data_IF_221971878578
#
_entry.id   IF_221971878578
#
_cell.length_a   1.000
_cell.length_b   1.000
_cell.length_c   1.000
_cell.angle_alpha   90.00
_cell.angle_beta   90.00
_cell.angle_gamma   90.00
#
_symmetry.space_group_name_H-M   'P 1'
#
loop_
_entity.id
_entity.type
_entity.pdbx_description
1 polymer ?
#
# COMPACT_ATOMS: atom_id res chain seq x y z
N UNK A 1 -13.60 -93.66 3.76
CA UNK A 1 -14.20 -92.45 4.22
C UNK A 1 -13.54 -91.26 4.37
N UNK A 2 -13.75 -90.23 3.46
CA UNK A 2 -12.99 -88.67 3.78
C UNK A 2 -12.85 -88.06 4.96
N UNK A 3 -11.89 -87.75 4.73
CA UNK A 3 -12.49 -86.27 5.27
C UNK A 3 -10.83 -85.40 5.15
N UNK A 4 -11.43 -84.38 3.78
CA UNK A 4 -10.90 -82.89 3.62
C UNK A 4 -11.05 -82.07 4.54
N UNK A 5 -10.82 -81.02 4.81
CA UNK A 5 -11.09 -79.75 5.23
C UNK A 5 -11.01 -79.27 6.71
N UNK A 6 -10.26 -78.24 7.09
CA UNK A 6 -10.27 -76.92 6.69
C UNK A 6 -8.87 -76.27 7.26
N UNK A 7 -8.44 -75.07 6.75
CA UNK A 7 -7.64 -74.25 7.13
C UNK A 7 -8.54 -73.25 8.20
N UNK A 8 -7.94 -72.57 9.69
CA UNK A 8 -8.53 -71.55 10.08
C UNK A 8 -7.40 -71.43 11.38
N UNK A 9 -6.28 -70.78 10.99
CA UNK A 9 -5.07 -70.51 12.08
C UNK A 9 -6.68 -69.50 12.95
N UNK A 10 -6.84 -69.31 14.03
CA UNK A 10 -7.47 -68.55 14.69
C UNK A 10 -6.91 -66.91 14.94
N UNK A 11 -7.84 -66.51 14.56
CA UNK A 11 -7.45 -64.65 14.48
C UNK A 11 -7.27 -64.34 16.21
N UNK A 12 -6.47 -64.50 16.43
CA UNK A 12 -6.12 -64.25 18.01
C UNK A 12 -5.75 -62.96 18.16
N UNK A 13 -6.28 -61.84 18.01
CA UNK A 13 -5.17 -60.29 17.93
C UNK A 13 -4.89 -60.32 19.48
N UNK A 14 -4.50 -59.13 19.55
CA UNK A 14 -3.45 -58.86 21.13
C UNK A 14 -4.33 -58.79 21.97
N UNK A 15 -5.89 -59.02 22.50
CA UNK A 15 -6.34 -58.77 23.27
C UNK A 15 -7.24 -59.64 23.75
N UNK A 16 -6.55 -60.25 24.67
CA UNK A 16 -6.79 -61.65 25.36
C UNK A 16 -8.07 -61.84 26.06
N UNK A 17 -8.61 -60.69 26.67
CA UNK A 17 -9.57 -60.54 28.16
C UNK A 17 -10.63 -59.44 27.20
N UNK A 18 -12.14 -59.69 27.95
CA UNK A 18 -13.39 -59.18 27.48
C UNK A 18 -13.13 -57.85 28.22
N UNK A 19 -12.41 -57.61 29.22
CA UNK A 19 -12.03 -56.61 29.99
C UNK A 19 -11.12 -55.27 29.36
N UNK A 20 -10.29 -56.17 28.57
CA UNK A 20 -8.98 -55.19 27.88
C UNK A 20 -9.51 -54.92 26.33
N UNK A 21 -10.48 -55.54 26.06
CA UNK A 21 -11.86 -55.43 24.73
C UNK A 21 -12.32 -54.03 25.04
N UNK A 22 -12.98 -54.20 25.97
CA UNK A 22 -13.66 -52.64 26.52
C UNK A 22 -12.98 -51.52 26.73
N UNK A 23 -11.27 -52.01 27.52
CA UNK A 23 -11.02 -50.54 27.67
C UNK A 23 -10.16 -49.60 26.65
N UNK A 24 -9.72 -51.08 25.60
CA UNK A 24 -9.06 -50.48 24.48
C UNK A 24 -9.93 -49.79 23.50
N UNK A 25 -11.41 -50.19 23.40
CA UNK A 25 -12.42 -49.36 22.88
C UNK A 25 -12.66 -48.04 23.27
N UNK A 26 -12.69 -48.09 24.41
CA UNK A 26 -13.15 -46.72 25.28
C UNK A 26 -11.73 -45.99 25.02
N UNK A 27 -10.57 -46.01 25.05
CA UNK A 27 -9.89 -45.66 25.14
C UNK A 27 -9.13 -44.67 23.71
N UNK A 28 -9.54 -45.96 22.35
CA UNK A 28 -9.94 -45.21 21.36
C UNK A 28 -10.86 -44.47 20.75
N UNK A 29 -11.43 -44.40 21.61
CA UNK A 29 -12.64 -42.77 21.40
C UNK A 29 -11.85 -41.75 22.23
N UNK A 30 -11.60 -41.73 23.62
CA UNK A 30 -11.64 -40.58 24.49
C UNK A 30 -10.13 -40.33 24.43
N UNK A 31 -9.01 -41.05 23.96
CA UNK A 31 -7.44 -40.19 23.63
C UNK A 31 -7.84 -39.18 22.47
N UNK A 32 -7.76 -39.78 20.94
CA UNK A 32 -8.70 -38.38 20.59
C UNK A 32 -8.86 -37.49 20.61
N UNK A 33 -10.02 -37.55 21.11
CA UNK A 33 -10.98 -36.03 21.45
C UNK A 33 -9.94 -35.81 22.40
N UNK A 34 -9.54 -36.43 23.44
CA UNK A 34 -8.31 -35.29 24.39
C UNK A 34 -7.44 -34.66 23.65
N UNK A 35 -7.05 -35.08 22.76
CA UNK A 35 -6.02 -34.44 21.74
C UNK A 35 -6.35 -33.16 21.02
N UNK A 36 -8.06 -34.14 20.31
CA UNK A 36 -7.91 -32.74 19.54
C UNK A 36 -8.63 -31.54 20.79
N UNK A 37 -9.08 -31.30 21.73
CA UNK A 37 -9.29 -30.91 22.83
C UNK A 37 -8.28 -29.68 23.20
N UNK A 38 -7.07 -30.40 23.33
CA UNK A 38 -5.91 -30.21 23.45
C UNK A 38 -5.15 -29.31 22.76
N UNK A 39 -5.14 -29.59 21.44
CA UNK A 39 -5.35 -29.04 20.32
C UNK A 39 -5.71 -28.04 20.10
N UNK A 40 -6.97 -27.67 20.05
CA UNK A 40 -7.79 -26.62 19.98
C UNK A 40 -7.77 -26.08 20.96
N UNK A 41 -7.10 -26.01 22.47
CA UNK A 41 -6.91 -25.12 22.88
C UNK A 41 -5.63 -24.65 22.93
N UNK A 42 -4.47 -25.07 22.48
CA UNK A 42 -3.45 -24.67 22.06
C UNK A 42 -3.23 -23.95 21.08
N UNK A 43 -4.07 -24.04 19.89
CA UNK A 43 -4.39 -22.89 18.81
C UNK A 43 -4.72 -21.89 19.31
N UNK A 44 -5.58 -21.85 20.57
CA UNK A 44 -6.76 -21.12 20.59
C UNK A 44 -6.54 -19.99 21.58
N UNK A 45 -4.71 -20.73 22.00
CA UNK A 45 -4.87 -19.86 23.80
C UNK A 45 -3.63 -18.86 23.33
N UNK A 46 -3.34 -19.13 21.87
CA UNK A 46 -2.73 -17.72 20.95
C UNK A 46 -3.63 -16.04 20.72
N UNK A 47 -3.83 -15.76 21.74
CA UNK A 47 -4.29 -14.38 21.97
C UNK A 47 -5.64 -14.31 21.01
N UNK A 48 -6.75 -14.80 21.95
CA UNK A 48 -8.52 -14.19 21.70
C UNK A 48 -8.05 -12.52 22.26
N UNK A 49 -7.80 -12.14 21.94
CA UNK A 49 -8.02 -10.20 21.99
C UNK A 49 -9.54 -9.90 21.44
N UNK A 50 -10.54 -9.52 21.88
CA UNK A 50 -11.64 -9.41 21.06
C UNK A 50 -11.60 -8.14 19.94
N UNK A 51 -12.39 -8.05 18.63
CA UNK A 51 -11.97 -6.71 18.23
C UNK A 51 -12.92 -5.40 19.05
N UNK A 52 -11.76 -4.63 19.82
CA UNK A 52 -11.97 -3.12 20.08
C UNK A 52 -11.94 -3.15 21.67
N UNK A 53 -11.95 -4.15 22.34
CA UNK A 53 -11.78 -3.96 24.07
C UNK A 53 -10.65 -3.65 24.63
N UNK A 54 -9.67 -2.99 24.28
CA UNK A 54 -8.36 -2.69 24.78
C UNK A 54 -7.54 -1.71 24.28
N UNK A 55 -8.46 -0.94 23.24
CA UNK A 55 -7.41 0.10 22.66
C UNK A 55 -8.15 1.38 22.50
N UNK A 56 -9.31 1.74 23.54
CA UNK A 56 -9.69 3.12 23.13
C UNK A 56 -8.77 4.00 23.45
N UNK A 57 -7.73 4.04 24.53
CA UNK A 57 -6.59 5.12 24.73
C UNK A 57 -5.68 4.99 23.48
N UNK A 58 -5.80 4.02 22.85
CA UNK A 58 -4.32 3.78 21.88
C UNK A 58 -4.79 4.26 20.28
N UNK A 59 -6.40 4.02 20.07
CA UNK A 59 -6.58 4.71 18.69
C UNK A 59 -7.10 6.10 19.12
N UNK A 60 -7.45 6.84 20.53
CA UNK A 60 -7.04 7.98 20.44
C UNK A 60 -5.59 8.77 20.65
N UNK A 61 -4.74 8.08 20.95
CA UNK A 61 -3.54 8.48 21.32
C UNK A 61 -3.16 8.46 19.81
N UNK A 62 -3.79 7.52 19.09
CA UNK A 62 -3.03 7.59 17.61
C UNK A 62 -3.81 8.44 16.70
N UNK A 63 -4.75 9.00 17.24
CA UNK A 63 -5.45 10.02 16.55
C UNK A 63 -5.20 11.25 16.73
N UNK A 64 -4.39 11.57 17.90
CA UNK A 64 -3.51 13.02 18.49
C UNK A 64 -2.00 13.30 18.24
N UNK A 65 -1.77 11.49 17.42
CA UNK A 65 -0.59 11.79 16.48
C UNK A 65 -0.25 13.28 15.54
N UNK A 66 0.46 13.82 15.49
CA UNK A 66 1.01 14.78 14.94
C UNK A 66 0.74 14.57 13.31
N UNK A 67 -0.17 14.70 12.26
CA UNK A 67 -0.63 14.20 11.24
C UNK A 67 0.11 15.41 9.90
N UNK A 68 0.91 15.93 10.66
CA UNK A 68 2.07 17.00 9.95
C UNK A 68 2.73 17.54 10.56
N UNK A 69 4.14 17.23 10.07
CA UNK A 69 5.07 18.31 10.24
C UNK A 69 5.10 19.51 9.26
N UNK A 70 4.97 20.86 9.78
CA UNK A 70 4.58 22.11 9.12
C UNK A 70 6.63 22.16 8.45
N UNK A 71 7.00 22.39 7.44
CA UNK A 71 8.42 22.91 7.57
C UNK A 71 7.82 24.15 6.80
N UNK A 72 8.80 24.99 7.85
CA UNK A 72 9.09 26.53 6.91
C UNK A 72 10.24 26.52 6.33
N UNK A 73 10.20 26.41 4.92
CA UNK A 73 11.31 26.64 4.20
C UNK A 73 11.45 27.87 3.32
N UNK A 74 13.04 28.58 3.27
CA UNK A 74 13.41 29.58 3.36
C UNK A 74 12.63 30.04 2.03
N UNK A 75 11.84 30.93 1.83
CA UNK A 75 11.05 31.72 0.79
C UNK A 75 12.44 32.09 -0.08
N UNK A 76 13.49 32.25 -0.04
CA UNK A 76 14.35 32.79 -0.88
C UNK A 76 15.56 32.22 -0.98
N UNK A 77 15.47 30.86 -0.73
CA UNK A 77 15.78 29.65 -1.01
C UNK A 77 16.17 29.46 -3.54
N UNK A 78 17.22 29.46 -3.93
CA UNK A 78 17.44 29.50 -5.19
C UNK A 78 16.32 28.27 -5.87
N UNK A 79 15.75 29.03 -6.87
CA UNK A 79 14.71 28.37 -7.21
C UNK A 79 15.29 27.26 -8.78
N UNK A 80 14.77 25.91 -8.15
CA UNK A 80 15.45 24.90 -9.20
C UNK A 80 14.56 25.15 -10.73
N UNK A 81 15.19 24.51 -10.83
CA UNK A 81 14.94 23.83 -12.78
C UNK A 81 13.88 23.17 -12.93
N UNK A 82 13.27 23.46 -14.30
CA UNK A 82 11.59 22.67 -14.16
C UNK A 82 12.37 20.80 -14.18
N UNK A 83 13.63 20.50 -15.18
CA UNK A 83 13.95 19.09 -14.90
C UNK A 83 14.68 18.73 -14.22
N UNK A 84 15.17 19.51 -13.13
CA UNK A 84 15.45 18.86 -11.35
C UNK A 84 14.17 18.44 -11.02
N UNK A 85 13.20 19.30 -11.09
CA UNK A 85 11.69 19.27 -9.89
C UNK A 85 11.14 17.79 -10.74
N UNK A 86 10.81 18.14 -12.51
CA UNK A 86 10.66 16.74 -12.83
C UNK A 86 11.34 15.26 -12.50
N UNK A 87 12.45 15.53 -11.77
CA UNK A 87 13.41 14.14 -11.80
C UNK A 87 13.25 14.22 -10.89
N UNK A 88 13.21 14.98 -9.12
CA UNK A 88 13.13 14.66 -8.10
C UNK A 88 11.26 14.05 -7.74
N UNK A 89 9.92 14.33 -8.17
CA UNK A 89 8.46 14.56 -7.87
C UNK A 89 7.90 14.06 -8.85
N UNK A 90 7.67 14.31 -10.62
CA UNK A 90 6.99 14.46 -11.55
C UNK A 90 7.30 12.67 -11.98
N UNK A 91 8.95 12.26 -12.32
CA UNK A 91 9.13 11.25 -12.97
C UNK A 91 8.62 10.10 -12.44
N UNK A 92 7.91 9.98 -11.33
CA UNK A 92 7.74 8.48 -10.28
C UNK A 92 6.73 8.00 -11.07
N UNK A 93 5.61 9.14 -11.78
CA UNK A 93 4.32 8.88 -12.27
C UNK A 93 4.16 8.86 -13.79
N UNK A 94 4.73 9.84 -14.07
CA UNK A 94 5.08 10.55 -15.96
C UNK A 94 6.32 9.95 -16.61
N UNK A 95 6.95 9.53 -15.79
CA UNK A 95 7.98 8.36 -16.55
C UNK A 95 7.38 6.91 -17.39
N UNK A 96 6.32 6.81 -16.33
CA UNK A 96 5.82 5.01 -17.21
C UNK A 96 4.49 5.47 -17.45
N UNK A 97 3.79 6.78 -17.12
CA UNK A 97 2.35 6.62 -17.08
C UNK A 97 1.94 6.04 -16.53
N UNK A 98 2.43 5.76 -15.21
CA UNK A 98 1.78 4.93 -13.75
C UNK A 98 0.27 5.48 -13.28
N UNK A 99 -0.57 5.25 -12.97
CA UNK A 99 -2.22 5.47 -12.52
C UNK A 99 -2.45 6.38 -14.08
N UNK A 100 -2.39 5.84 -15.31
CA UNK A 100 -2.72 6.75 -16.45
C UNK A 100 -2.53 7.91 -16.70
N UNK A 101 -1.30 8.55 -15.70
CA UNK A 101 -0.68 9.47 -15.64
C UNK A 101 -0.37 9.63 -17.93
N UNK A 102 -0.22 11.12 -17.93
CA UNK A 102 0.43 11.18 -19.83
C UNK A 102 2.03 11.09 -19.28
N UNK A 103 2.46 10.19 -20.05
CA UNK A 103 4.07 9.71 -20.09
C UNK A 103 4.69 11.01 -20.64
N UNK A 104 5.85 10.97 -20.04
CA UNK A 104 6.44 12.32 -20.64
C UNK A 104 7.45 12.21 -22.24
N UNK A 105 7.36 13.19 -22.91
CA UNK A 105 7.76 13.19 -24.16
C UNK A 105 6.98 12.54 -25.14
N UNK A 106 5.74 12.02 -24.93
CA UNK A 106 4.03 11.13 -25.58
C UNK A 106 3.90 12.76 -26.28
N UNK A 107 3.97 12.71 -27.39
CA UNK A 107 2.96 13.84 -27.99
C UNK A 107 1.80 13.79 -28.13
N UNK A 108 1.34 12.24 -28.23
CA UNK A 108 -0.04 11.75 -28.32
C UNK A 108 -0.73 12.27 -27.48
N UNK A 109 -0.16 12.01 -26.16
CA UNK A 109 -1.00 11.90 -24.85
C UNK A 109 -0.78 13.54 -24.60
N UNK A 110 -0.41 14.55 -24.91
CA UNK A 110 0.13 15.84 -24.63
C UNK A 110 -0.61 17.07 -25.56
N UNK A 111 -0.96 16.50 -26.63
CA UNK A 111 -1.34 17.09 -27.91
C UNK A 111 -2.48 18.05 -27.41
N UNK A 112 -3.47 16.96 -26.91
CA UNK A 112 -4.70 18.27 -26.24
C UNK A 112 -4.79 18.50 -25.20
N UNK A 113 -3.64 18.33 -24.07
CA UNK A 113 -3.44 18.83 -22.74
C UNK A 113 -2.13 20.38 -23.44
N UNK A 114 -1.55 20.71 -24.20
CA UNK A 114 -1.05 21.87 -24.66
C UNK A 114 -2.04 22.54 -24.77
N UNK A 115 -2.90 22.25 -26.02
CA UNK A 115 -3.86 23.09 -26.29
C UNK A 115 -4.93 24.11 -25.09
N UNK A 116 -4.86 23.37 -23.62
CA UNK A 116 -5.67 24.05 -23.10
C UNK A 116 -4.89 25.29 -22.29
N UNK A 117 -3.82 24.97 -22.58
CA UNK A 117 -2.63 26.58 -22.15
C UNK A 117 -2.07 26.09 -21.29
N UNK A 118 -0.72 26.98 -20.61
CA UNK A 118 0.37 26.79 -19.75
C UNK A 118 -0.79 26.63 -18.38
N UNK A 119 -1.46 27.53 -18.11
CA UNK A 119 -2.21 27.98 -17.33
C UNK A 119 -2.71 27.18 -16.69
N UNK A 120 -3.56 25.82 -17.27
CA UNK A 120 -4.39 25.01 -17.17
C UNK A 120 -3.81 24.31 -16.92
N UNK A 121 -2.96 23.58 -17.30
CA UNK A 121 -1.78 22.30 -17.03
C UNK A 121 -1.30 22.59 -15.84
N UNK A 122 -0.57 24.23 -15.34
CA UNK A 122 -0.18 24.30 -13.98
C UNK A 122 -1.41 24.30 -12.98
N UNK A 123 -2.24 24.95 -13.35
CA UNK A 123 -3.43 24.87 -12.18
C UNK A 123 -3.54 23.17 -11.75
N UNK A 124 -4.02 22.48 -13.10
CA UNK A 124 -4.17 20.67 -12.60
C UNK A 124 -3.21 20.41 -12.28
N UNK A 125 -2.13 21.04 -11.85
CA UNK A 125 -0.29 20.52 -11.28
C UNK A 125 -0.40 20.57 -10.24
N UNK A 126 -0.89 21.85 -9.37
CA UNK A 126 -1.23 22.43 -8.13
C UNK A 126 -2.19 22.16 -7.65
N UNK A 127 -3.37 21.65 -7.53
CA UNK A 127 -4.71 21.66 -7.74
C UNK A 127 -4.54 20.02 -7.44
N UNK A 128 -4.04 19.31 -7.81
CA UNK A 128 -4.07 17.61 -8.44
C UNK A 128 -5.15 17.48 -9.61
N UNK A 129 -5.64 16.41 -9.97
CA UNK A 129 -6.12 16.30 -10.92
C UNK A 129 -6.26 14.25 -11.24
N UNK A 130 -7.68 14.03 -10.86
CA UNK A 130 -7.62 12.58 -11.14
C UNK A 130 -6.63 11.74 -9.48
N UNK A 131 -6.07 11.25 -10.75
CA UNK A 131 -5.04 10.31 -9.60
C UNK A 131 -3.91 10.79 -9.06
N UNK A 132 -3.76 11.80 -9.97
CA UNK A 132 -2.95 13.13 -9.77
C UNK A 132 -2.71 13.65 -8.29
N UNK A 133 -1.86 13.82 -7.13
CA UNK A 133 -2.10 14.53 -6.01
C UNK A 133 -1.90 16.13 -6.01
N UNK A 134 -2.63 16.92 -5.50
CA UNK A 134 -1.80 18.29 -5.47
C UNK A 134 -0.50 18.55 -4.80
N UNK A 135 0.15 19.33 -6.06
CA UNK A 135 1.90 19.63 -6.22
C UNK A 135 1.99 21.00 -5.67
N UNK A 136 0.70 21.50 -5.08
CA UNK A 136 1.24 22.70 -4.28
C UNK A 136 1.16 22.67 -3.26
N UNK A 137 1.99 23.48 -2.44
CA UNK A 137 2.35 23.46 -0.40
C UNK A 137 3.24 22.59 -0.62
N UNK A 138 3.52 21.42 -1.22
CA UNK A 138 4.66 20.30 -1.25
C UNK A 138 6.05 20.64 -1.07
N UNK A 139 7.15 20.07 -1.37
CA UNK A 139 8.71 20.31 -1.39
C UNK A 139 9.25 21.62 -2.59
N UNK A 140 8.39 21.73 -3.28
CA UNK A 140 8.37 23.21 -4.29
C UNK A 140 7.73 23.63 -4.33
N UNK A 141 7.97 24.85 -4.83
CA UNK A 141 6.84 26.31 -4.72
C UNK A 141 6.36 26.09 -6.31
N UNK A 142 5.06 26.91 -6.19
CA UNK A 142 4.58 27.28 -7.14
C UNK A 142 4.82 27.03 -8.52
N UNK A 143 6.21 27.98 -8.45
CA UNK A 143 6.81 28.52 -9.97
C UNK A 143 7.68 27.43 -9.83
N UNK A 144 8.50 26.39 -9.03
CA UNK A 144 9.24 25.26 -9.88
C UNK A 144 8.31 24.18 -9.98
N UNK A 145 6.94 24.05 -9.41
CA UNK A 145 6.19 23.47 -10.01
C UNK A 145 5.50 23.92 -11.52
N UNK A 146 5.43 25.30 -11.82
CA UNK A 146 5.21 25.80 -13.57
C UNK A 146 6.45 25.44 -14.23
N UNK A 147 7.46 24.83 -13.79
CA UNK A 147 8.48 25.20 -14.79
C UNK A 147 8.57 23.82 -14.80
N UNK A 148 8.25 22.55 -14.07
CA UNK A 148 8.49 21.56 -14.26
C UNK A 148 7.11 20.82 -15.52
N UNK A 149 6.19 21.75 -15.08
CA UNK A 149 5.05 21.10 -16.29
C UNK A 149 5.11 22.16 -17.93
N UNK A 150 6.23 23.22 -18.08
CA UNK A 150 6.47 23.44 -19.01
C UNK A 150 7.49 22.58 -19.47
N UNK A 151 8.58 21.84 -19.05
CA UNK A 151 9.97 21.25 -19.06
C UNK A 151 8.90 20.02 -19.85
N UNK A 152 8.04 19.62 -19.41
CA UNK A 152 7.56 17.88 -19.46
C UNK A 152 6.43 18.63 -20.74
N UNK A 153 5.72 19.58 -20.97
CA UNK A 153 4.76 20.24 -22.11
C UNK A 153 5.93 20.55 -23.56
N UNK A 154 6.89 21.07 -23.01
CA UNK A 154 7.79 21.28 -24.25
C UNK A 154 8.57 19.85 -24.73
N UNK A 155 9.44 19.14 -23.72
CA UNK A 155 9.71 17.84 -24.53
C UNK A 155 8.74 16.56 -24.77
N UNK A 156 7.05 17.07 -25.13
CA UNK A 156 6.43 16.60 -25.98
C UNK A 156 5.72 17.13 -26.49
N UNK A 157 6.45 18.50 -27.40
CA UNK A 157 6.24 18.86 -28.43
C UNK A 157 5.32 20.44 -28.11
N UNK A 158 5.28 21.25 -26.72
CA UNK A 158 5.07 22.19 -26.18
C UNK A 158 5.74 23.37 -26.79
N UNK A 159 5.63 24.78 -26.77
CA UNK A 159 6.96 25.53 -27.13
C UNK A 159 5.73 26.83 -25.75
N UNK A 160 6.43 26.12 -24.31
CA UNK A 160 5.59 27.42 -23.59
C UNK A 160 7.33 28.10 -23.17
N UNK A 161 6.93 29.14 -22.64
CA UNK A 161 8.33 30.31 -21.56
C UNK A 161 8.24 29.97 -20.50
N UNK A 162 9.47 29.34 -19.97
CA UNK A 162 9.75 28.87 -18.83
C UNK A 162 9.43 30.45 -17.58
N UNK A 163 8.61 29.36 -16.69
CA UNK A 163 7.90 31.04 -15.44
C UNK A 163 8.99 31.30 -14.78
N UNK A 164 9.22 32.90 -14.91
CA UNK A 164 10.55 33.74 -14.18
C UNK A 164 9.95 33.43 -12.82
N UNK A 165 11.12 33.34 -12.13
CA UNK A 165 10.68 33.88 -10.42
C UNK A 165 10.04 35.26 -10.53
N UNK A 166 8.86 35.72 -9.34
CA UNK A 166 9.22 36.86 -9.35
C UNK A 166 9.90 38.23 -9.16
N UNK A 167 10.16 38.88 -9.42
CA UNK A 167 10.66 40.05 -9.00
C UNK A 167 10.37 40.10 -7.31
N UNK A 168 11.61 40.29 -6.56
CA UNK A 168 10.98 40.10 -5.24
C UNK A 168 10.34 41.67 -4.77
N UNK A 169 8.85 41.17 -4.77
CA UNK A 169 7.98 42.26 -4.29
C UNK A 169 8.71 43.25 -3.13
N UNK A 170 9.32 44.35 -3.25
CA UNK A 170 9.98 45.21 -2.54
C UNK A 170 9.60 45.51 -1.25
N UNK A 171 9.86 45.14 0.02
CA UNK A 171 10.31 45.93 1.16
C UNK A 171 9.50 47.28 1.03
N UNK A 172 8.24 47.03 0.93
CA UNK A 172 7.57 48.39 1.76
C UNK A 172 7.73 48.41 3.12
N UNK A 173 8.45 49.44 3.26
CA UNK A 173 8.68 49.92 4.74
C UNK A 173 7.39 50.47 4.91
#
# INVERSE_FOLDING_TARGET
MSDNHDQHEAHTGPVKTPKQMLLLSLASFIIPVFIIIGLVFYVTSANKTAPGASDSERSVAQRIQKIGTVEVRDANRPLKGGEEVYKAQCSACHATGAAGAPKFADAGAWGVRIKQGLETLVTSALKGKGAMGAQGGGDFNDIEIARAVVYMANNAGGKFDEPKAPAAEGEKK
#
